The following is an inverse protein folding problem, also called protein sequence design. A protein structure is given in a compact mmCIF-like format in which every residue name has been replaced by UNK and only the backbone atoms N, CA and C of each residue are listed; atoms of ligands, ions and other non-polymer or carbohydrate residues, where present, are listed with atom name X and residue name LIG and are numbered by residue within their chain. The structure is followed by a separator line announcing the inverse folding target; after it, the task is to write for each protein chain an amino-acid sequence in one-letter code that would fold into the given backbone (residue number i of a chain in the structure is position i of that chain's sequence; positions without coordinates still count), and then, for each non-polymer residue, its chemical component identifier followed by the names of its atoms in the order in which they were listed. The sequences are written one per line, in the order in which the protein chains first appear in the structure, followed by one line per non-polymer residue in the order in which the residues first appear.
data_IF_526037877569
#
_entry.id   IF_526037877569
#
_cell.length_a   1.000
_cell.length_b   1.000
_cell.length_c   1.000
_cell.angle_alpha   90.00
_cell.angle_beta   90.00
_cell.angle_gamma   90.00
#
_symmetry.space_group_name_H-M   'P 1'
#
loop_
_entity.id
_entity.type
_entity.pdbx_description
1 polymer ?
#
# COMPACT_ATOMS: atom_id res chain seq x y z
N UNK A 1 23.50 -1.83 -16.84
CA UNK A 1 22.61 -2.30 -16.60
C UNK A 1 21.39 -2.48 -15.16
N UNK A 2 20.27 -1.98 -15.43
CA UNK A 2 19.31 -1.97 -14.44
C UNK A 2 19.19 -3.13 -13.51
N UNK A 3 19.68 -3.31 -12.55
CA UNK A 3 19.97 -4.33 -11.37
C UNK A 3 18.59 -4.81 -11.24
N UNK A 4 17.94 -5.96 -11.83
CA UNK A 4 16.94 -6.82 -11.60
C UNK A 4 16.58 -6.98 -10.66
N UNK A 5 17.56 -7.60 -9.49
CA UNK A 5 17.03 -8.05 -8.70
C UNK A 5 16.83 -7.13 -7.43
N UNK A 6 17.13 -5.30 -7.76
CA UNK A 6 17.07 -4.34 -6.50
C UNK A 6 15.32 -4.19 -7.21
N UNK A 7 14.85 -4.58 -8.42
CA UNK A 7 13.33 -4.36 -8.64
C UNK A 7 12.77 -5.16 -8.02
N UNK A 8 13.13 -6.81 -7.73
CA UNK A 8 12.30 -7.78 -7.53
C UNK A 8 12.49 -7.52 -5.94
N UNK A 9 13.52 -7.28 -5.10
CA UNK A 9 13.18 -7.00 -3.68
C UNK A 9 12.36 -5.94 -3.68
N UNK A 10 11.96 -4.99 -4.02
CA UNK A 10 11.42 -3.77 -3.64
C UNK A 10 9.84 -4.15 -4.18
N UNK A 11 9.51 -5.16 -5.28
CA UNK A 11 7.96 -5.60 -5.27
C UNK A 11 7.83 -5.90 -4.92
N UNK A 12 8.72 -7.02 -4.37
CA UNK A 12 8.47 -7.88 -2.65
C UNK A 12 7.26 -7.78 -1.69
N UNK A 13 8.98 -6.01 -1.51
CA UNK A 13 8.48 -5.48 -0.27
C UNK A 13 7.05 -4.73 -0.32
N UNK A 14 6.71 -4.47 -1.48
CA UNK A 14 5.50 -3.80 -1.46
C UNK A 14 3.96 -4.40 -1.41
N UNK A 15 4.43 -5.64 -2.33
CA UNK A 15 3.47 -7.08 -1.97
C UNK A 15 3.10 -7.33 -0.61
N UNK A 16 4.04 -7.58 0.24
CA UNK A 16 4.20 -8.08 1.84
C UNK A 16 3.66 -6.57 2.72
N UNK A 17 3.94 -5.22 2.06
CA UNK A 17 3.30 -4.08 2.96
C UNK A 17 1.58 -4.03 2.74
N UNK A 18 1.20 -4.43 1.75
CA UNK A 18 -0.29 -3.88 1.30
C UNK A 18 -0.75 -5.63 2.29
N UNK A 19 -0.29 -6.66 2.33
CA UNK A 19 -0.35 -7.97 3.34
C UNK A 19 -0.74 -7.42 4.54
N UNK A 20 0.46 -6.83 5.22
CA UNK A 20 0.31 -6.82 6.56
C UNK A 20 -0.77 -5.14 6.52
N UNK A 21 -0.65 -3.80 5.79
CA UNK A 21 -1.76 -2.83 5.91
C UNK A 21 -2.87 -4.05 5.82
N UNK A 22 -3.63 -4.90 4.94
CA UNK A 22 -4.78 -5.59 5.57
C UNK A 22 -4.94 -6.39 6.61
N UNK A 23 -4.12 -6.70 7.51
CA UNK A 23 -4.38 -7.60 8.71
C UNK A 23 -4.46 -6.31 9.63
N UNK A 24 -3.53 -4.99 9.46
CA UNK A 24 -4.05 -4.04 10.12
C UNK A 24 -5.41 -3.40 10.10
N UNK A 25 -5.71 -3.28 9.05
CA UNK A 25 -7.06 -2.82 8.82
C UNK A 25 -8.20 -4.06 9.16
N UNK A 26 -7.86 -5.15 9.13
CA UNK A 26 -8.95 -6.23 9.28
C UNK A 26 -9.40 -6.52 10.61
N UNK A 27 -8.17 -6.26 11.70
CA UNK A 27 -8.26 -6.58 12.81
C UNK A 27 -7.60 -5.17 14.10
N UNK A 28 -7.47 -4.10 14.06
CA UNK A 28 -6.40 -3.00 14.48
C UNK A 28 -5.27 -4.16 15.40
N UNK A 29 -4.92 -5.04 14.43
CA UNK A 29 -3.44 -5.45 14.99
C UNK A 29 -2.64 -4.55 15.31
N UNK A 30 -1.45 -4.78 16.61
CA UNK A 30 -0.64 -4.05 16.66
C UNK A 30 0.13 -3.73 15.97
N UNK A 31 1.23 -2.64 15.12
CA UNK A 31 1.88 -2.88 14.22
C UNK A 31 3.04 -3.26 14.63
N UNK A 32 3.62 -3.72 15.56
CA UNK A 32 5.18 -4.30 15.84
C UNK A 32 4.84 -5.88 15.96
N UNK A 33 3.50 -6.28 16.54
CA UNK A 33 3.16 -7.75 16.42
C UNK A 33 3.57 -7.64 14.80
N UNK A 34 2.49 -6.80 13.79
CA UNK A 34 2.28 -7.50 12.51
C UNK A 34 3.60 -7.29 11.80
N UNK A 35 4.81 -6.59 12.37
CA UNK A 35 6.03 -6.99 12.02
C UNK A 35 6.87 -7.51 12.43
N UNK A 36 6.93 -8.18 13.76
CA UNK A 36 7.65 -9.15 13.93
C UNK A 36 7.10 -10.64 13.46
N UNK A 37 6.06 -10.90 13.42
CA UNK A 37 5.23 -11.84 12.31
C UNK A 37 5.95 -11.88 10.81
N UNK A 38 5.70 -10.74 10.28
CA UNK A 38 6.34 -10.83 8.66
C UNK A 38 8.22 -10.69 8.82
N UNK A 39 8.82 -10.19 9.52
CA UNK A 39 10.02 -10.39 9.69
C UNK A 39 10.16 -12.29 9.61
N UNK A 40 9.69 -12.47 10.54
CA UNK A 40 9.95 -14.32 10.93
C UNK A 40 9.41 -15.05 9.53
N UNK A 41 8.05 -15.30 9.82
CA UNK A 41 7.52 -16.09 8.45
C UNK A 41 8.18 -15.77 6.53
N UNK A 42 8.58 -14.20 6.56
CA UNK A 42 9.17 -13.97 6.09
C UNK A 42 11.27 -13.88 5.76
N UNK A 43 12.34 -14.04 6.93
CA UNK A 43 12.95 -13.77 6.87
C UNK A 43 14.55 -14.36 5.52
N UNK A 44 13.79 -15.41 4.97
CA UNK A 44 14.76 -16.41 3.65
C UNK A 44 13.75 -15.49 2.66
N UNK A 45 13.45 -14.65 2.34
CA UNK A 45 12.81 -13.77 0.94
C UNK A 45 13.05 -12.83 0.91
N UNK A 46 13.77 -12.50 -0.54
CA UNK A 46 14.90 -10.93 -0.62
C UNK A 46 13.45 -9.78 -0.53
N UNK A 47 13.34 -9.21 0.57
CA UNK A 47 12.42 -8.40 1.08
C UNK A 47 13.50 -7.22 1.69
N UNK A 48 13.17 -6.01 1.64
CA UNK A 48 13.27 -4.79 2.54
C UNK A 48 12.89 -4.92 3.45
N UNK A 49 12.68 -5.48 4.46
CA UNK A 49 12.80 -4.78 6.14
C UNK A 49 12.35 -4.20 6.51
N UNK A 50 13.39 -3.29 6.19
CA UNK A 50 13.70 -1.68 6.70
C UNK A 50 12.77 -0.96 6.34
N UNK A 51 12.43 -0.67 5.07
CA UNK A 51 11.63 0.01 4.18
C UNK A 51 10.12 -0.40 4.46
N UNK A 52 10.28 -1.94 4.49
CA UNK A 52 8.70 -2.24 5.15
C UNK A 52 8.59 -1.70 5.95
N UNK A 53 9.06 -1.68 7.85
CA UNK A 53 8.96 -1.03 8.55
C UNK A 53 8.19 -0.06 9.29
N UNK A 54 9.52 0.81 7.91
CA UNK A 54 9.27 2.22 8.04
C UNK A 54 8.14 2.97 7.58
N UNK A 55 7.84 2.25 6.56
CA UNK A 55 6.48 2.12 5.95
C UNK A 55 5.35 1.94 6.13
N UNK A 56 5.06 0.44 7.03
CA UNK A 56 4.24 0.39 7.87
C UNK A 56 3.76 1.33 8.91
N UNK A 57 4.65 1.87 9.89
CA UNK A 57 4.35 2.52 11.01
C UNK A 57 4.08 4.08 10.59
N UNK A 58 4.82 4.65 8.99
CA UNK A 58 4.27 5.40 8.23
C UNK A 58 2.66 5.20 8.21
N UNK A 59 2.24 4.37 7.55
CA UNK A 59 0.56 3.99 7.55
C UNK A 59 -0.11 3.91 8.80
N UNK A 60 0.69 3.53 9.86
CA UNK A 60 -0.25 3.68 10.97
C UNK A 60 -0.69 5.44 11.32
N UNK A 61 0.64 6.18 11.80
CA UNK A 61 0.74 7.55 11.73
C UNK A 61 0.03 8.09 11.18
N UNK A 62 -0.11 8.13 9.94
CA UNK A 62 -0.89 8.79 8.62
C UNK A 62 -2.38 8.06 8.56
N UNK A 63 -2.64 7.38 9.27
CA UNK A 63 -4.24 6.20 9.55
C UNK A 63 -5.27 7.40 9.36
N UNK A 64 -5.45 8.32 9.91
CA UNK A 64 -6.67 9.91 9.58
C UNK A 64 -6.47 10.41 8.72
N UNK A 65 -5.00 10.81 7.77
CA UNK A 65 -4.73 11.65 7.13
C UNK A 65 -5.08 10.87 5.85
N UNK A 66 -4.96 9.64 6.08
CA UNK A 66 -5.06 8.27 4.92
C UNK A 66 -6.62 8.34 4.61
N UNK A 67 -7.42 7.83 5.80
CA UNK A 67 -8.85 8.14 5.72
C UNK A 67 -10.26 9.18 5.25
N UNK A 68 -9.32 10.52 5.37
CA UNK A 68 -9.50 12.04 4.98
C UNK A 68 -9.49 11.81 3.14
N UNK A 69 -8.44 11.57 3.44
CA UNK A 69 -8.25 11.64 1.94
C UNK A 69 -9.30 11.01 0.94
N UNK A 70 -8.65 9.70 1.32
CA UNK A 70 -9.90 8.25 0.63
C UNK A 70 -11.63 8.99 0.90
N UNK A 71 -12.27 9.73 1.86
CA UNK A 71 -13.65 10.86 1.97
C UNK A 71 -13.52 11.78 1.23
N UNK A 72 -12.38 12.69 1.23
CA UNK A 72 -12.45 13.46 0.39
C UNK A 72 -12.38 13.03 -1.52
N UNK A 73 -12.21 12.02 -1.56
CA UNK A 73 -12.47 11.43 -3.19
C UNK A 73 -13.70 11.26 -3.04
N UNK A 74 -14.70 10.88 -1.85
CA UNK A 74 -16.24 11.08 -2.49
C UNK A 74 -16.70 9.12 -2.06
N UNK A 75 -15.46 8.52 -1.16
CA UNK A 75 -15.73 6.99 -1.25
C UNK A 75 -16.27 6.75 -0.11
N UNK A 76 -16.87 6.41 0.46
CA UNK A 76 -17.65 5.30 1.65
C UNK A 76 -16.42 4.40 1.80
N UNK A 77 -16.27 4.13 3.61
CA UNK A 77 -15.67 3.16 3.85
C UNK A 77 -15.67 1.74 3.61
N UNK A 78 -17.56 1.97 2.99
CA UNK A 78 -18.19 0.68 2.38
C UNK A 78 -18.46 0.03 1.64
N UNK A 79 -18.23 1.05 0.42
CA UNK A 79 -17.59 1.44 -0.85
C UNK A 79 -16.48 0.39 -1.47
N UNK A 80 -15.33 0.11 -0.69
CA UNK A 80 -14.46 -0.28 -0.52
C UNK A 80 -14.45 -1.91 -0.02
N UNK A 81 -14.01 -2.81 -0.64
CA UNK A 81 -13.42 -4.07 -0.62
C UNK A 81 -12.13 -3.97 0.21
N UNK A 82 -12.06 -4.71 1.55
CA UNK A 82 -10.77 -4.46 2.43
C UNK A 82 -9.46 -4.39 1.66
N UNK A 83 -8.72 -5.14 0.50
CA UNK A 83 -7.81 -5.25 0.01
C UNK A 83 -7.76 -4.19 -0.84
N UNK A 84 -9.02 -3.64 -1.76
CA UNK A 84 -8.76 -2.09 -2.06
C UNK A 84 -8.23 -0.96 -1.30
N UNK A 85 -9.35 -1.14 0.08
CA UNK A 85 -8.64 -0.25 0.68
C UNK A 85 -6.95 -0.26 1.04
N UNK A 86 -6.97 -1.44 1.52
CA UNK A 86 -5.34 -1.68 1.74
C UNK A 86 -4.73 -1.20 0.64
N UNK A 87 -4.54 -1.07 -0.70
CA UNK A 87 -3.85 -0.91 -1.83
C UNK A 87 -3.81 0.54 -1.98
N UNK A 88 -4.95 1.28 -1.57
CA UNK A 88 -5.32 2.48 -1.42
C UNK A 88 -4.64 3.38 -0.46
N UNK A 89 -4.59 2.72 0.62
CA UNK A 89 -3.78 3.05 1.85
C UNK A 89 -2.31 3.16 1.87
N UNK A 90 -1.71 1.80 0.83
CA UNK A 90 -0.46 1.63 0.63
C UNK A 90 -0.23 3.23 -0.50
N UNK A 91 -1.04 3.52 -1.21
CA UNK A 91 -0.60 4.23 -2.42
C UNK A 91 -0.92 6.03 -1.72
N UNK A 92 -1.40 6.20 -0.72
CA UNK A 92 -1.79 7.19 -0.34
C UNK A 92 -1.31 7.60 0.96
N UNK A 93 -0.33 6.88 1.10
CA UNK A 93 1.16 6.91 2.54
C UNK A 93 2.21 7.54 1.34
N UNK A 94 2.68 6.44 0.24
CA UNK A 94 3.54 6.38 -0.66
C UNK A 94 3.69 8.15 -1.02
N UNK A 95 2.41 8.86 -1.59
CA UNK A 95 1.96 10.21 -1.85
C UNK A 95 2.48 10.78 -0.54
N UNK A 96 1.96 10.63 0.29
CA UNK A 96 2.00 11.44 1.56
C UNK A 96 3.68 11.86 1.93
N UNK A 97 4.03 10.85 1.71
CA UNK A 97 5.89 10.31 2.06
C UNK A 97 6.84 11.63 1.13
N UNK A 98 6.36 11.79 -0.22
CA UNK A 98 6.86 12.37 -1.28
C UNK A 98 7.93 11.38 -1.54
N UNK A 99 8.72 10.41 -1.33
CA UNK A 99 9.40 10.09 -2.01
C UNK A 99 9.61 9.68 -3.49
N UNK A 100 8.46 9.49 -4.08
CA UNK A 100 8.54 8.58 -5.30
C UNK A 100 7.38 9.56 -6.48
N UNK A 101 7.85 9.25 -7.69
CA UNK A 101 7.11 10.12 -8.59
C UNK A 101 5.80 9.40 -8.37
N UNK A 102 4.93 10.38 -8.52
CA UNK A 102 3.46 10.01 -8.36
C UNK A 102 2.78 8.76 -9.69
N UNK A 103 2.95 8.89 -11.34
CA UNK A 103 2.74 7.99 -11.73
C UNK A 103 3.56 6.51 -11.59
N UNK A 104 4.67 6.24 -11.17
CA UNK A 104 4.65 5.20 -10.58
C UNK A 104 4.30 4.35 -9.12
N UNK A 105 3.69 5.56 -8.44
CA UNK A 105 2.70 5.03 -7.21
C UNK A 105 1.53 4.08 -7.82
N UNK A 106 1.03 4.90 -8.57
CA UNK A 106 -0.45 4.52 -9.99
C UNK A 106 -0.11 3.18 -10.59
N UNK A 107 1.19 2.93 -11.39
CA UNK A 107 1.32 2.29 -11.74
C UNK A 107 1.45 0.54 -10.64
N UNK A 108 2.52 0.76 -9.87
CA UNK A 108 2.70 0.24 -8.50
C UNK A 108 1.10 -0.81 -7.79
N UNK A 109 0.29 0.40 -7.54
CA UNK A 109 -1.00 0.33 -7.06
C UNK A 109 -1.89 -0.84 -8.02
N UNK A 110 -1.40 -0.39 -9.54
CA UNK A 110 -2.43 -1.32 -10.70
C UNK A 110 -1.76 -2.90 -10.52
N UNK A 111 -1.17 -3.17 -10.52
CA UNK A 111 -0.31 -4.00 -10.21
C UNK A 111 -0.54 -4.62 -9.54
N UNK A 112 -0.86 -4.08 -8.00
CA UNK A 112 -0.84 -4.52 -6.84
C UNK A 112 -2.48 -5.07 -6.99
N UNK A 113 -3.27 -4.42 -7.02
CA UNK A 113 -5.02 -4.95 -7.40
C UNK A 113 -5.13 -5.90 -8.28
N UNK A 114 -4.34 -6.31 -9.69
CA UNK A 114 -4.46 -7.63 -10.57
C UNK A 114 -3.56 -8.24 -9.70
N UNK A 115 -2.74 -8.18 -8.38
CA UNK A 115 -2.41 -9.77 -8.33
C UNK A 115 -3.23 -9.80 -7.11
N UNK A 116 -3.83 -9.36 -6.23
CA UNK A 116 -4.70 -9.40 -4.84
C UNK A 116 -6.11 -9.05 -4.84
N UNK A 117 -6.66 -8.38 -5.91
CA UNK A 117 -8.12 -7.98 -5.95
C UNK A 117 -8.47 -8.20 -7.41
N UNK A 118 -9.83 -8.35 -7.61
CA UNK A 118 -10.72 -8.48 -8.27
C UNK A 118 -10.69 -8.12 -9.55
N UNK A 119 -10.31 -8.68 -10.79
CA UNK A 119 -9.76 -8.27 -12.25
C UNK A 119 -10.51 -6.81 -12.53
N UNK A 120 -11.74 -6.53 -12.11
CA UNK A 120 -12.00 -5.57 -12.66
C UNK A 120 -11.73 -4.20 -11.38
N UNK A 121 -10.93 -4.48 -9.90
CA UNK A 121 -11.03 -3.36 -9.18
C UNK A 121 -9.22 -1.99 -9.39
N UNK A 122 -9.00 -2.62 -10.52
CA UNK A 122 -7.57 -2.31 -11.04
C UNK A 122 -8.28 -0.83 -11.59
N UNK A 123 -9.66 -0.38 -12.45
CA UNK A 123 -10.51 0.51 -13.66
C UNK A 123 -10.08 1.84 -12.37
N UNK A 124 -11.15 0.92 -10.98
CA UNK A 124 -11.56 1.81 -9.70
C UNK A 124 -9.99 2.39 -9.22
N UNK A 125 -9.69 1.79 -8.86
CA UNK A 125 -8.06 2.58 -8.13
C UNK A 125 -7.59 3.13 -8.65
N UNK A 126 -7.49 3.41 -10.20
CA UNK A 126 -6.00 4.47 -10.99
C UNK A 126 -7.18 5.40 -10.97
N UNK A 127 -8.81 4.99 -11.47
CA UNK A 127 -9.48 6.16 -11.08
C UNK A 127 -9.36 7.41 -10.27
N UNK A 128 -9.06 6.54 -8.72
CA UNK A 128 -9.16 7.24 -7.65
C UNK A 128 -7.71 7.91 -7.58
N UNK A 129 -7.32 7.41 -7.72
CA UNK A 129 -5.40 7.57 -7.41
C UNK A 129 -5.07 8.55 -8.40
N UNK A 130 -5.69 8.68 -9.79
CA UNK A 130 -5.58 10.34 -10.38
C UNK A 130 -5.65 10.93 -10.08
N UNK A 131 -7.29 11.19 -9.19
CA UNK A 131 -8.06 12.00 -8.89
C UNK A 131 -7.40 12.59 -7.44
N UNK A 132 -6.77 12.04 -6.53
CA UNK A 132 -5.88 12.52 -5.48
C UNK A 132 -4.46 13.06 -6.14
N UNK A 133 -3.45 12.43 -7.37
CA UNK A 133 -2.63 13.04 -7.69
C UNK A 133 -2.79 14.18 -7.93
N UNK A 134 -4.43 14.39 -8.91
CA UNK A 134 -4.57 16.12 -9.60
C UNK A 134 -4.68 16.68 -8.47
N UNK A 135 -5.62 16.28 -7.21
CA UNK A 135 -5.93 17.17 -6.10
C UNK A 135 -5.22 17.86 -5.28
N UNK A 136 -4.02 17.57 -5.83
CA UNK A 136 -2.67 17.77 -4.62
C UNK A 136 -2.43 19.55 -5.46
#
# INVERSE_FOLDING_TARGET
MKNLAKYKKIIRTREYLVQAIYQFLFNHQNIDDIIIQFKDEHRNKNVDFAYFEKSLASVEKNNKSIQNSIKDLGLKETDLELIDKSIMYFAINEFLNGELDGPLIIDESLRLSKKFSNPESYKFINTYLDKFLNAR
#
